data_IF_211497169283
#
_entry.id   IF_211497169283
#
_cell.length_a   1.000
_cell.length_b   1.000
_cell.length_c   1.000
_cell.angle_alpha   90.00
_cell.angle_beta   90.00
_cell.angle_gamma   90.00
#
_symmetry.space_group_name_H-M   'P 1'
#
loop_
_entity.id
_entity.type
_entity.pdbx_description
1 polymer ?
#
# COMPACT_ATOMS: atom_id res chain seq x y z
N UNK A 1 59.10 11.79 15.97
CA UNK A 1 57.97 10.90 17.42
C UNK A 1 56.77 11.96 16.92
N UNK A 2 56.82 12.84 17.18
CA UNK A 2 55.97 14.01 16.99
C UNK A 2 54.68 13.85 15.67
N UNK A 3 55.36 13.61 14.56
CA UNK A 3 54.83 13.77 13.17
C UNK A 3 53.70 12.57 12.89
N UNK A 4 54.47 11.33 13.87
CA UNK A 4 53.51 10.03 13.76
C UNK A 4 52.60 9.75 14.63
N UNK A 5 52.55 10.46 15.69
CA UNK A 5 51.27 11.12 16.34
C UNK A 5 50.21 11.61 16.06
N UNK A 6 50.37 13.03 15.42
CA UNK A 6 49.62 13.59 14.54
C UNK A 6 48.70 12.93 13.58
N UNK A 7 49.69 11.99 12.69
CA UNK A 7 48.65 11.12 12.03
C UNK A 7 47.78 10.39 12.43
N UNK A 8 48.29 9.83 13.50
CA UNK A 8 47.45 8.58 14.24
C UNK A 8 45.92 9.66 14.69
N UNK A 9 46.27 10.72 15.23
CA UNK A 9 45.34 11.79 15.99
C UNK A 9 44.47 11.40 14.70
N UNK A 10 44.87 12.08 13.65
CA UNK A 10 44.01 12.60 11.87
C UNK A 10 43.57 12.12 12.26
N UNK A 11 43.96 10.48 11.46
CA UNK A 11 42.76 9.13 11.06
C UNK A 11 42.07 8.75 12.12
N UNK A 12 42.13 8.80 13.76
CA UNK A 12 41.27 8.32 14.53
C UNK A 12 39.95 9.19 14.44
N UNK A 13 40.08 10.94 14.03
CA UNK A 13 38.85 11.72 13.83
C UNK A 13 38.34 11.78 12.41
N UNK A 14 38.82 11.17 11.79
CA UNK A 14 38.71 10.91 9.91
C UNK A 14 37.61 9.72 10.22
N UNK A 15 37.74 8.68 11.28
CA UNK A 15 37.40 7.55 11.21
C UNK A 15 35.67 7.51 11.81
N UNK A 16 35.65 8.60 13.36
CA UNK A 16 34.93 8.70 13.76
C UNK A 16 33.86 10.08 13.43
N UNK A 17 34.33 10.53 12.35
CA UNK A 17 33.99 11.02 11.62
C UNK A 17 32.97 10.32 10.66
N UNK A 18 33.61 9.03 10.63
CA UNK A 18 32.81 8.85 9.18
C UNK A 18 31.95 7.75 9.97
N UNK A 19 31.77 7.83 11.38
CA UNK A 19 30.99 6.66 11.91
C UNK A 19 29.44 7.41 12.51
N UNK A 20 29.85 8.77 12.82
CA UNK A 20 29.14 9.58 12.56
C UNK A 20 28.26 10.13 11.80
N UNK A 21 28.62 10.08 11.01
CA UNK A 21 28.00 10.24 9.31
C UNK A 21 27.60 8.80 8.47
N UNK A 22 27.37 7.70 9.45
CA UNK A 22 26.98 6.41 8.85
C UNK A 22 25.59 6.27 9.05
N UNK A 23 24.93 6.37 7.77
CA UNK A 23 23.14 6.01 7.78
C UNK A 23 22.56 4.85 8.68
N UNK A 24 21.34 5.33 9.26
CA UNK A 24 20.98 3.82 10.05
C UNK A 24 20.66 2.95 9.29
N UNK A 25 21.03 1.58 9.33
CA UNK A 25 20.72 0.61 8.04
C UNK A 25 19.67 0.10 8.65
N UNK A 26 18.76 -0.47 7.48
CA UNK A 26 17.51 -1.41 7.54
C UNK A 26 18.49 -3.07 8.03
N UNK A 27 18.01 -3.08 8.96
CA UNK A 27 18.27 -4.33 9.72
C UNK A 27 17.16 -5.99 9.60
N UNK A 28 16.11 -5.73 8.65
CA UNK A 28 14.93 -6.15 8.61
C UNK A 28 14.18 -5.64 7.67
N UNK A 29 13.45 -6.46 6.86
CA UNK A 29 12.33 -6.19 5.88
C UNK A 29 11.25 -7.18 5.68
N UNK A 30 9.73 -7.24 5.90
CA UNK A 30 8.63 -7.75 6.43
C UNK A 30 7.75 -7.21 5.56
N UNK A 31 6.90 -8.02 4.88
CA UNK A 31 5.46 -7.52 4.72
C UNK A 31 4.37 -7.96 5.91
N UNK A 32 4.27 -6.46 5.86
CA UNK A 32 2.70 -6.79 6.77
C UNK A 32 1.53 -6.09 6.40
N UNK A 33 0.30 -6.53 6.71
CA UNK A 33 -1.31 -5.97 6.05
C UNK A 33 -1.75 -5.47 7.34
N UNK A 34 -2.90 -4.83 6.61
CA UNK A 34 -4.27 -4.53 7.37
C UNK A 34 -5.32 -4.32 6.98
N UNK A 35 -6.50 -5.09 7.16
CA UNK A 35 -7.53 -5.42 6.75
C UNK A 35 -9.17 -4.51 7.18
N UNK A 36 -9.52 -3.82 6.51
CA UNK A 36 -10.84 -3.30 6.57
C UNK A 36 -11.75 -3.87 5.86
N UNK A 37 -13.32 -3.82 6.78
CA UNK A 37 -14.09 -4.56 6.73
C UNK A 37 -14.85 -3.73 5.31
N UNK A 38 -15.38 -4.56 4.33
CA UNK A 38 -15.85 -4.24 3.19
C UNK A 38 -17.91 -4.14 3.41
N UNK A 39 -18.53 -3.07 3.12
CA UNK A 39 -19.87 -3.50 3.56
C UNK A 39 -20.91 -3.87 2.14
N UNK A 40 -20.69 -3.20 1.03
CA UNK A 40 -21.10 -3.13 0.15
C UNK A 40 -19.57 -3.09 -1.22
N UNK A 41 -20.21 -3.50 -2.43
CA UNK A 41 -19.41 -3.24 -3.76
C UNK A 41 -20.76 -3.65 -4.95
N UNK A 42 -20.27 -2.65 -5.73
CA UNK A 42 -21.14 -2.65 -7.30
C UNK A 42 -19.86 -2.22 -8.62
N UNK A 43 -20.59 -2.24 -9.84
CA UNK A 43 -19.44 -2.26 -10.73
C UNK A 43 -20.09 -0.98 -11.45
N UNK A 44 -20.19 0.30 -11.87
CA UNK A 44 -20.48 1.26 -12.22
C UNK A 44 -19.43 1.47 -13.85
N UNK A 45 -20.16 1.13 -15.30
CA UNK A 45 -19.94 1.89 -16.23
C UNK A 45 -19.73 3.25 -16.41
N UNK A 46 -18.13 3.84 -17.11
CA UNK A 46 -18.58 5.16 -17.42
C UNK A 46 -17.87 5.31 -18.68
N UNK A 47 -18.32 6.47 -19.53
CA UNK A 47 -18.36 6.66 -21.15
C UNK A 47 -16.61 7.34 -20.52
N UNK A 48 -16.37 6.74 -21.84
CA UNK A 48 -14.85 8.04 -21.78
C UNK A 48 -15.22 8.78 -23.48
N UNK A 49 -15.13 9.83 -23.29
CA UNK A 49 -15.61 10.54 -24.16
C UNK A 49 -14.38 12.06 -24.78
N UNK A 50 -14.40 12.19 -25.81
CA UNK A 50 -13.14 12.65 -26.37
C UNK A 50 -13.71 14.30 -26.25
N UNK A 51 -12.38 15.35 -26.51
CA UNK A 51 -13.21 16.90 -26.27
C UNK A 51 -14.06 17.36 -26.34
N UNK A 52 -14.58 16.39 -27.99
CA UNK A 52 -15.23 16.82 -28.33
C UNK A 52 -17.09 16.21 -28.14
N UNK A 53 -17.05 15.79 -27.50
CA UNK A 53 -18.83 14.76 -27.21
C UNK A 53 -18.50 13.89 -27.70
N UNK A 54 -18.00 13.19 -28.48
CA UNK A 54 -17.50 11.50 -28.58
C UNK A 54 -17.33 10.35 -27.77
N UNK A 55 -18.22 9.44 -27.38
CA UNK A 55 -17.84 8.01 -27.31
C UNK A 55 -16.31 7.48 -27.86
N UNK A 56 -15.20 7.40 -27.02
CA UNK A 56 -13.95 7.11 -27.35
C UNK A 56 -14.45 5.12 -26.55
N UNK A 57 -14.68 5.23 -25.56
CA UNK A 57 -14.86 3.98 -25.09
C UNK A 57 -15.71 3.79 -23.56
N UNK A 58 -15.42 2.95 -22.93
CA UNK A 58 -16.10 2.46 -21.58
C UNK A 58 -15.00 2.00 -20.96
N UNK A 59 -15.16 2.37 -19.15
CA UNK A 59 -14.55 2.16 -18.17
C UNK A 59 -15.47 1.68 -17.20
N UNK A 60 -15.26 0.51 -16.98
CA UNK A 60 -15.46 -0.19 -15.47
C UNK A 60 -15.05 0.22 -14.02
N UNK A 61 -15.38 0.69 -13.00
CA UNK A 61 -14.90 1.10 -11.82
C UNK A 61 -16.32 0.19 -10.74
N UNK A 62 -15.24 -0.30 -10.24
CA UNK A 62 -15.90 -0.96 -8.98
C UNK A 62 -16.15 0.04 -7.43
N UNK A 63 -16.83 -0.01 -7.36
CA UNK A 63 -17.35 1.32 -6.14
C UNK A 63 -17.97 0.35 -5.06
N UNK A 64 -17.20 0.70 -3.77
CA UNK A 64 -17.51 -0.09 -2.19
C UNK A 64 -16.77 0.95 -1.47
N UNK A 65 -18.14 0.28 -0.55
CA UNK A 65 -17.82 1.13 1.25
C UNK A 65 -17.03 0.43 1.87
N UNK A 66 -16.39 1.24 2.78
CA UNK A 66 -15.24 0.48 3.65
C UNK A 66 -15.50 0.94 4.91
N UNK A 67 -15.59 0.37 5.87
CA UNK A 67 -15.67 0.49 7.45
C UNK A 67 -14.63 0.77 8.00
N UNK A 68 -14.70 2.40 8.68
CA UNK A 68 -13.30 2.71 9.16
C UNK A 68 -13.75 3.55 10.81
N UNK A 69 -13.84 2.66 11.53
CA UNK A 69 -14.33 2.94 13.18
C UNK A 69 -15.56 2.33 12.86
N UNK A 70 -16.38 3.81 13.05
CA UNK A 70 -18.24 4.00 12.99
C UNK A 70 -18.15 4.80 11.27
N UNK A 71 -17.47 5.36 10.55
CA UNK A 71 -17.57 5.55 9.65
C UNK A 71 -17.56 4.80 8.24
N UNK A 72 -18.36 4.92 7.33
CA UNK A 72 -18.33 4.29 6.20
C UNK A 72 -17.51 5.36 5.17
N UNK A 73 -16.58 5.02 4.10
CA UNK A 73 -16.08 5.32 3.82
C UNK A 73 -16.33 4.61 2.26
N UNK A 74 -16.43 5.33 0.82
CA UNK A 74 -17.14 5.01 0.12
C UNK A 74 -15.80 5.21 -1.14
N UNK A 75 -15.47 4.10 -1.75
CA UNK A 75 -14.22 4.08 -2.83
C UNK A 75 -14.60 3.82 -3.82
N UNK A 76 -13.97 4.33 -5.17
CA UNK A 76 -14.22 4.24 -6.38
C UNK A 76 -12.59 3.43 -7.34
N UNK A 77 -12.15 2.55 -7.58
CA UNK A 77 -11.25 2.27 -8.54
C UNK A 77 -11.67 1.74 -9.71
N UNK A 78 -11.21 1.66 -10.74
CA UNK A 78 -10.53 0.80 -12.16
C UNK A 78 -10.62 -0.89 -12.01
N UNK A 79 -11.71 -1.34 -12.86
CA UNK A 79 -11.49 -2.24 -12.20
C UNK A 79 -10.25 -3.04 -12.60
N UNK A 80 -9.71 -2.55 -13.84
CA UNK A 80 -8.35 -3.28 -14.34
C UNK A 80 -7.55 -3.05 -13.36
N UNK A 81 -7.36 -2.36 -12.51
CA UNK A 81 -6.34 -2.45 -11.92
C UNK A 81 -6.12 -2.44 -10.14
N UNK A 82 -7.56 -3.09 -9.95
CA UNK A 82 -7.55 -3.57 -8.80
C UNK A 82 -8.06 -5.74 -8.39
N UNK A 83 -7.35 -5.56 -7.88
CA UNK A 83 -7.31 -7.66 -7.43
C UNK A 83 -8.48 -7.44 -6.32
N UNK A 84 -9.63 -8.73 -7.47
CA UNK A 84 -10.41 -9.16 -6.41
C UNK A 84 -10.34 -10.42 -6.17
N UNK A 85 -10.59 -11.46 -5.01
CA UNK A 85 -10.39 -12.22 -4.56
C UNK A 85 -11.74 -13.12 -3.70
N UNK A 86 -12.02 -14.37 -3.74
CA UNK A 86 -12.82 -14.62 -3.11
C UNK A 86 -12.21 -14.69 -1.12
N UNK A 87 -12.89 -14.53 -0.54
CA UNK A 87 -12.82 -14.06 0.60
C UNK A 87 -12.97 -15.88 1.24
N UNK A 88 -11.70 -16.37 2.11
CA UNK A 88 -12.18 -17.46 2.92
C UNK A 88 -12.95 -17.50 4.20
N UNK A 89 -13.17 -15.58 4.70
CA UNK A 89 -13.91 -15.48 5.92
C UNK A 89 -15.27 -15.30 5.48
N UNK A 90 -16.25 -15.56 5.83
CA UNK A 90 -17.97 -15.05 6.61
C UNK A 90 -18.31 -13.38 6.24
N UNK A 91 -17.14 -12.58 5.93
CA UNK A 91 -17.16 -11.51 5.22
C UNK A 91 -16.20 -10.97 4.50
N UNK A 92 -16.38 -9.87 3.96
CA UNK A 92 -15.75 -9.06 2.69
C UNK A 92 -15.37 -8.07 3.38
N UNK A 93 -13.49 -8.41 3.14
CA UNK A 93 -12.79 -7.04 3.28
C UNK A 93 -11.86 -6.72 2.07
N UNK A 94 -10.94 -5.79 2.48
CA UNK A 94 -9.87 -5.17 2.03
C UNK A 94 -8.59 -5.23 2.66
N UNK A 95 -7.74 -6.07 2.24
CA UNK A 95 -6.29 -6.17 2.88
C UNK A 95 -5.55 -5.18 2.14
N UNK A 96 -4.67 -4.64 2.93
CA UNK A 96 -3.66 -3.58 2.31
C UNK A 96 -2.31 -4.15 2.61
N UNK A 97 -1.58 -4.24 2.10
CA UNK A 97 0.07 -4.48 1.91
C UNK A 97 1.05 -3.53 1.89
N UNK A 98 2.08 -3.65 2.98
CA UNK A 98 2.99 -2.73 3.28
C UNK A 98 4.06 -3.76 3.46
N UNK A 99 5.17 -2.99 2.94
CA UNK A 99 6.73 -3.63 2.90
C UNK A 99 7.04 -2.68 4.28
N UNK A 100 7.44 -3.19 5.19
CA UNK A 100 8.02 -2.37 6.62
C UNK A 100 9.78 -2.56 6.65
N UNK A 101 10.39 -1.56 6.46
CA UNK A 101 11.41 -1.50 6.76
C UNK A 101 12.14 -1.07 8.50
N UNK A 102 12.84 -2.20 8.74
CA UNK A 102 13.06 -1.92 10.55
C UNK A 102 14.51 -1.50 10.32
N UNK A 103 14.79 -0.44 11.15
CA UNK A 103 16.30 -0.11 10.89
C UNK A 103 16.82 -0.26 12.43
N UNK A 104 17.87 -0.06 12.34
CA UNK A 104 18.87 -0.81 13.43
C UNK A 104 18.83 0.36 15.04
N UNK A 105 18.42 1.53 14.54
CA UNK A 105 17.74 2.30 15.67
C UNK A 105 16.73 1.75 16.28
N UNK A 106 15.80 0.90 16.07
CA UNK A 106 14.37 0.25 16.27
C UNK A 106 13.54 0.92 15.46
N UNK A 107 13.34 1.92 15.00
CA UNK A 107 12.71 3.03 14.09
C UNK A 107 12.10 1.58 13.07
N UNK A 108 10.61 2.13 12.29
CA UNK A 108 10.46 1.46 11.40
C UNK A 108 9.54 2.00 10.62
N UNK A 109 9.29 1.82 8.87
CA UNK A 109 8.99 2.41 8.36
C UNK A 109 8.13 1.17 6.92
N UNK A 110 6.87 2.05 6.74
CA UNK A 110 6.29 1.51 5.77
C UNK A 110 5.62 1.94 4.95
N UNK A 111 5.88 1.25 3.55
CA UNK A 111 5.66 1.64 2.25
C UNK A 111 4.63 0.45 1.67
N UNK A 112 3.58 1.64 0.96
CA UNK A 112 2.45 0.99 0.74
C UNK A 112 2.95 0.17 -0.13
N UNK A 113 2.56 -1.03 -0.43
CA UNK A 113 3.23 -2.34 -1.53
C UNK A 113 1.70 -2.77 -2.51
N UNK A 114 0.61 -2.15 -2.44
CA UNK A 114 -0.93 -2.50 -2.66
C UNK A 114 -1.78 -3.32 -1.83
N UNK A 115 -3.04 -3.57 -2.51
CA UNK A 115 -4.09 -3.98 -1.70
C UNK A 115 -4.93 -5.10 -2.55
N UNK A 116 -5.73 -5.49 -2.11
CA UNK A 116 -6.20 -7.22 -2.32
C UNK A 116 -8.15 -6.32 -1.74
N UNK A 117 -9.22 -7.00 -2.41
CA UNK A 117 -10.35 -6.81 -2.10
C UNK A 117 -10.72 -8.26 -2.07
N UNK A 118 -11.29 -9.19 -0.80
CA UNK A 118 -11.57 -10.26 -0.95
C UNK A 118 -13.13 -9.94 -0.82
N UNK A 119 -14.08 -10.85 -1.30
CA UNK A 119 -15.13 -10.42 -1.28
C UNK A 119 -16.14 -12.06 -1.27
N UNK A 120 -16.87 -11.97 -0.71
CA UNK A 120 -18.26 -13.03 -0.15
C UNK A 120 -18.28 -13.50 -1.79
N UNK A 121 -18.95 -14.76 -1.28
CA UNK A 121 -20.01 -15.00 -2.58
C UNK A 121 -21.05 -14.93 -2.87
N UNK A 122 -21.86 -14.35 -2.05
CA UNK A 122 -22.85 -12.96 -1.83
C UNK A 122 -22.69 -11.71 -2.49
N UNK A 123 -21.20 -11.37 -2.28
CA UNK A 123 -20.97 -10.02 -2.95
C UNK A 123 -20.38 -9.98 -4.21
N UNK A 124 -19.97 -10.91 -4.46
CA UNK A 124 -19.55 -11.61 -5.84
C UNK A 124 -20.85 -11.68 -6.84
N UNK A 125 -21.46 -12.35 -6.40
CA UNK A 125 -23.08 -12.69 -7.15
C UNK A 125 -23.21 -11.04 -7.49
N UNK A 126 -23.59 -9.94 -6.66
CA UNK A 126 -24.03 -8.78 -6.84
C UNK A 126 -22.98 -8.25 -7.51
N UNK A 127 -21.92 -8.32 -7.80
CA UNK A 127 -21.08 -7.77 -9.10
C UNK A 127 -21.38 -7.93 -9.82
N UNK A 128 -22.21 -9.21 -10.30
CA UNK A 128 -21.88 -10.00 -11.46
C UNK A 128 -23.68 -9.37 -11.85
N UNK A 129 -24.78 -9.02 -11.21
CA UNK A 129 -26.14 -8.40 -10.80
C UNK A 129 -26.42 -7.30 -11.60
N UNK A 130 -24.96 -6.35 -11.15
CA UNK A 130 -25.47 -4.83 -11.20
C UNK A 130 -25.06 -4.02 -12.74
N UNK A 131 -24.87 -4.68 -13.34
CA UNK A 131 -24.60 -4.34 -15.04
C UNK A 131 -26.10 -4.00 -15.72
#
# INVERSE_FOLDING_TARGET
>A
MKKRLLVLAVAFVLTALLCACKENPVVEEKTVSAKQEILYAYITTQMETNGYGGVIGHKNYICYGVLNGNNIEDKEDRIDFVTIRKSEENHSYIEYYYDRKIYEDGTNYDVYAGAALYLTDDMMKNLRTSN
#
